data_IF_796283379369
#
_entry.id   IF_796283379369
#
_cell.length_a   1.000
_cell.length_b   1.000
_cell.length_c   1.000
_cell.angle_alpha   90.00
_cell.angle_beta   90.00
_cell.angle_gamma   90.00
#
_symmetry.space_group_name_H-M   'P 1'
#
loop_
_entity.id
_entity.type
_entity.pdbx_description
1 polymer ?
#
# COMPACT_ATOMS: atom_id res chain seq x y z
N UNK A 1 4.45 -19.53 17.45
CA UNK A 1 3.57 -18.70 17.12
C UNK A 1 3.58 -18.15 18.78
N UNK A 2 2.98 -16.51 18.51
CA UNK A 2 2.83 -15.69 19.44
C UNK A 2 1.27 -16.00 19.82
N UNK A 3 0.78 -16.43 21.18
CA UNK A 3 -0.92 -16.54 21.81
C UNK A 3 -1.32 -14.92 21.42
N UNK A 4 -0.83 -13.83 20.92
CA UNK A 4 -1.67 -13.00 20.29
C UNK A 4 -1.96 -12.68 18.93
N UNK A 5 -1.39 -13.80 18.51
CA UNK A 5 -1.54 -14.18 16.77
C UNK A 5 -3.03 -15.12 16.75
N UNK A 6 -3.18 -16.03 17.69
CA UNK A 6 -4.10 -16.60 17.71
C UNK A 6 -5.91 -16.39 18.21
N UNK A 7 -5.80 -15.20 19.00
CA UNK A 7 -6.65 -14.54 19.89
C UNK A 7 -7.01 -13.36 18.35
N UNK A 8 -6.53 -13.23 17.55
CA UNK A 8 -7.14 -12.26 16.61
C UNK A 8 -7.44 -13.23 15.58
N UNK A 9 -6.91 -14.10 15.53
CA UNK A 9 -7.61 -15.17 14.40
C UNK A 9 -9.08 -16.23 15.05
N UNK A 10 -9.59 -16.18 16.16
CA UNK A 10 -10.25 -16.76 16.64
C UNK A 10 -11.66 -15.53 16.95
N UNK A 11 -10.96 -14.70 16.77
CA UNK A 11 -11.79 -13.36 17.13
C UNK A 11 -12.44 -13.19 15.46
N UNK A 12 -11.53 -13.27 14.42
CA UNK A 12 -11.83 -12.82 12.96
C UNK A 12 -12.58 -14.19 12.79
N UNK A 13 -12.31 -15.92 13.17
CA UNK A 13 -13.29 -16.56 12.72
C UNK A 13 -15.04 -16.46 13.60
N UNK A 14 -14.74 -16.12 14.99
CA UNK A 14 -16.06 -15.89 15.84
C UNK A 14 -16.85 -14.53 14.87
N UNK A 15 -16.24 -13.91 14.01
CA UNK A 15 -16.96 -12.80 13.11
C UNK A 15 -17.82 -13.50 12.17
N UNK A 16 -16.60 -14.58 11.57
CA UNK A 16 -17.65 -15.18 10.25
C UNK A 16 -18.98 -16.10 10.53
N UNK A 17 -18.87 -16.71 11.83
CA UNK A 17 -20.09 -17.46 12.36
C UNK A 17 -21.55 -16.80 12.44
N UNK A 18 -21.66 -15.56 12.23
CA UNK A 18 -22.75 -14.81 11.95
C UNK A 18 -23.88 -15.13 10.79
N UNK A 19 -24.41 -16.44 10.89
CA UNK A 19 -25.56 -16.82 10.07
C UNK A 19 -26.82 -15.86 10.06
N UNK A 20 -26.78 -14.29 9.86
CA UNK A 20 -27.66 -13.74 9.58
C UNK A 20 -28.02 -13.46 8.29
N UNK A 21 -29.22 -14.34 7.59
CA UNK A 21 -29.74 -14.30 6.39
C UNK A 21 -30.15 -13.11 6.56
N UNK A 22 -29.85 -11.69 6.32
CA UNK A 22 -30.48 -10.41 6.11
C UNK A 22 -31.62 -10.52 4.81
N UNK A 23 -32.32 -10.34 4.32
CA UNK A 23 -32.71 -10.11 3.35
C UNK A 23 -32.54 -8.14 3.17
N UNK A 24 -31.52 -8.25 2.56
CA UNK A 24 -31.09 -7.00 2.15
C UNK A 24 -32.39 -6.12 1.15
N UNK A 25 -33.44 -6.26 1.62
CA UNK A 25 -34.76 -5.30 0.72
C UNK A 25 -33.54 -3.88 0.60
N UNK A 26 -34.73 -3.45 -0.53
CA UNK A 26 -34.64 -1.95 -1.19
C UNK A 26 -34.00 -0.73 -0.14
N UNK A 27 -33.54 -1.14 0.84
CA UNK A 27 -33.08 -0.21 1.63
C UNK A 27 -31.43 0.37 1.58
N UNK A 28 -30.60 1.52 2.10
CA UNK A 28 -30.12 2.03 2.29
C UNK A 28 -29.38 1.44 3.61
N UNK A 29 -28.34 0.74 3.38
CA UNK A 29 -27.80 -0.62 4.69
C UNK A 29 -27.08 0.61 5.39
N UNK A 30 -26.68 0.22 6.74
CA UNK A 30 -25.27 1.58 7.71
C UNK A 30 -24.78 0.33 8.44
N UNK A 31 -23.39 -0.17 8.38
CA UNK A 31 -23.07 -0.93 8.24
C UNK A 31 -21.04 -1.12 8.89
N UNK A 32 -20.62 -1.40 9.33
CA UNK A 32 -19.08 -1.35 9.32
C UNK A 32 -18.45 -2.55 8.32
N UNK A 33 -17.83 -2.25 7.26
CA UNK A 33 -17.16 -3.52 6.35
C UNK A 33 -16.06 -3.06 6.39
N UNK A 34 -15.44 -4.60 6.58
CA UNK A 34 -14.23 -4.63 6.65
C UNK A 34 -13.64 -5.03 4.95
N UNK A 35 -12.29 -4.53 4.59
CA UNK A 35 -12.04 -4.83 2.76
C UNK A 35 -10.63 -5.51 3.30
N UNK A 36 -10.34 -6.77 2.34
CA UNK A 36 -9.28 -6.86 2.14
C UNK A 36 -8.75 -6.70 0.22
N UNK A 37 -8.02 -5.62 0.17
CA UNK A 37 -7.60 -5.21 -0.86
C UNK A 37 -6.07 -5.79 -2.01
N UNK A 38 -6.42 -6.04 -2.90
CA UNK A 38 -4.97 -6.06 -3.87
C UNK A 38 -4.61 -5.46 -5.11
N UNK A 39 -3.75 -5.03 -5.58
CA UNK A 39 -3.44 -3.35 -6.40
C UNK A 39 -2.48 -3.63 -6.90
N UNK A 40 -2.05 -2.79 -8.06
CA UNK A 40 -0.76 -2.63 -8.48
C UNK A 40 -1.08 -0.63 -8.99
N UNK A 41 0.17 -0.47 -8.29
CA UNK A 41 0.44 0.87 -8.02
C UNK A 41 1.65 1.54 -9.22
N UNK A 42 1.55 2.36 -9.84
CA UNK A 42 2.45 2.85 -10.38
C UNK A 42 3.27 4.19 -10.23
N UNK A 43 4.36 4.09 -10.25
CA UNK A 43 4.71 5.60 -9.78
C UNK A 43 4.83 6.68 -10.91
N UNK A 44 4.15 7.36 -10.93
CA UNK A 44 4.59 8.48 -12.42
C UNK A 44 5.70 9.08 -12.50
N UNK A 45 6.09 10.55 -12.88
CA UNK A 45 7.06 11.04 -13.18
C UNK A 45 6.78 11.91 -11.66
N UNK A 46 7.98 12.75 -10.74
CA UNK A 46 8.08 13.25 -9.62
C UNK A 46 9.24 14.15 -9.98
N UNK A 47 9.02 15.09 -9.01
CA UNK A 47 9.95 16.50 -9.23
C UNK A 47 10.95 16.06 -7.34
N UNK A 48 12.10 17.06 -7.16
CA UNK A 48 12.44 17.31 -5.95
C UNK A 48 13.03 18.82 -6.66
N UNK A 49 12.84 19.17 -5.13
CA UNK A 49 12.99 21.09 -4.78
C UNK A 49 14.21 21.18 -5.33
N UNK A 50 14.94 20.99 -5.27
CA UNK A 50 16.61 21.09 -6.01
C UNK A 50 16.99 20.88 -7.19
N UNK A 51 15.72 20.47 -7.87
CA UNK A 51 16.22 20.81 -9.46
C UNK A 51 16.99 20.01 -10.14
N UNK A 52 17.39 18.70 -9.16
CA UNK A 52 17.88 17.40 -9.81
C UNK A 52 16.58 16.00 -10.70
N UNK A 53 17.02 16.21 -11.72
CA UNK A 53 14.80 15.53 -12.27
C UNK A 53 15.02 13.48 -11.83
N UNK A 54 16.54 13.41 -10.96
CA UNK A 54 16.56 11.97 -10.48
C UNK A 54 16.19 11.51 -9.45
N UNK A 55 15.15 12.24 -8.56
CA UNK A 55 14.56 11.49 -7.26
C UNK A 55 13.76 11.32 -7.43
N UNK A 56 12.49 10.89 -7.91
CA UNK A 56 11.33 10.22 -8.02
C UNK A 56 11.18 9.13 -7.70
N UNK A 57 9.65 8.68 -6.89
CA UNK A 57 9.82 7.31 -6.71
C UNK A 57 10.22 6.26 -7.55
N UNK A 58 9.68 6.69 -8.91
CA UNK A 58 9.75 5.61 -10.04
C UNK A 58 11.29 5.40 -9.85
N UNK A 59 12.40 6.51 -10.26
CA UNK A 59 13.63 5.89 -10.18
C UNK A 59 14.44 5.55 -8.70
N UNK A 60 14.11 5.84 -7.58
CA UNK A 60 13.96 5.12 -6.91
C UNK A 60 14.22 3.57 -6.19
N UNK A 61 12.98 3.65 -6.47
CA UNK A 61 12.36 2.59 -5.71
C UNK A 61 11.45 1.16 -6.92
N UNK A 62 11.83 1.83 -8.21
CA UNK A 62 11.23 1.14 -9.60
C UNK A 62 9.74 0.97 -9.94
N UNK A 63 9.62 0.49 -10.66
CA UNK A 63 7.42 0.30 -10.85
C UNK A 63 7.70 -0.95 -11.95
N UNK A 64 6.42 -1.71 -12.04
CA UNK A 64 5.40 -1.37 -10.67
C UNK A 64 5.77 -1.63 -9.16
N UNK A 65 4.63 -1.79 -8.61
CA UNK A 65 4.04 -2.38 -7.21
C UNK A 65 3.18 -3.15 -6.91
N UNK A 66 3.15 -4.13 -6.31
CA UNK A 66 1.62 -4.62 -5.67
C UNK A 66 1.41 -4.05 -4.44
N UNK A 67 0.36 -3.49 -3.66
CA UNK A 67 -0.34 -2.86 -2.89
C UNK A 67 -1.34 -4.45 -2.36
N UNK A 68 -1.08 -4.34 -0.99
CA UNK A 68 -1.62 -5.14 -0.45
C UNK A 68 -2.71 -4.51 0.92
N UNK A 69 -3.81 -4.04 1.20
CA UNK A 69 -4.47 -3.11 2.09
C UNK A 69 -5.50 -4.04 2.35
N UNK A 70 -5.92 -3.69 4.14
CA UNK A 70 -6.82 -3.79 5.00
C UNK A 70 -7.41 -2.57 5.19
N UNK A 71 -8.85 -2.76 4.64
CA UNK A 71 -9.44 -1.09 5.01
C UNK A 71 -10.46 -1.74 6.18
N UNK A 72 -10.93 -1.03 6.81
CA UNK A 72 -11.88 -0.68 7.88
C UNK A 72 -12.87 0.53 7.66
N UNK A 73 -14.00 0.24 7.05
CA UNK A 73 -15.22 1.19 6.56
C UNK A 73 -16.34 0.98 7.44
N UNK A 74 -16.53 2.40 7.37
CA UNK A 74 -18.01 2.44 8.37
C UNK A 74 -19.25 3.48 6.84
N UNK A 75 -20.18 3.26 6.70
CA UNK A 75 -21.57 3.08 6.01
C UNK A 75 -22.39 3.49 6.40
N UNK A 76 -22.36 4.86 6.02
CA UNK A 76 -24.00 5.53 6.56
C UNK A 76 -24.91 5.24 5.45
N UNK A 77 -26.54 5.07 6.07
CA UNK A 77 -27.42 5.26 5.20
C UNK A 77 -27.70 6.24 4.56
N UNK A 78 -27.23 7.13 4.29
CA UNK A 78 -27.01 8.40 3.52
C UNK A 78 -26.25 7.82 2.08
N UNK A 79 -25.17 6.56 1.87
CA UNK A 79 -24.29 6.28 1.10
C UNK A 79 -22.94 7.23 1.50
N UNK A 80 -22.69 7.86 2.69
CA UNK A 80 -21.21 8.29 2.88
C UNK A 80 -20.68 7.24 3.69
N UNK A 81 -19.48 7.45 3.25
CA UNK A 81 -18.33 6.27 4.02
C UNK A 81 -17.29 7.05 5.10
N UNK A 82 -17.14 6.73 5.80
CA UNK A 82 -16.03 7.16 6.68
C UNK A 82 -14.72 5.56 6.30
N UNK A 83 -13.98 5.71 6.07
CA UNK A 83 -12.89 5.12 5.68
C UNK A 83 -11.36 5.23 6.34
N UNK A 84 -10.59 4.42 7.30
CA UNK A 84 -9.61 3.65 7.33
C UNK A 84 -8.82 2.57 6.57
N UNK A 85 -7.68 3.04 5.76
CA UNK A 85 -6.88 2.14 5.34
C UNK A 85 -5.21 1.98 5.89
N UNK A 86 -4.98 1.00 5.59
CA UNK A 86 -3.73 0.43 5.96
C UNK A 86 -3.00 -0.40 4.58
N UNK A 87 -2.12 0.05 4.11
CA UNK A 87 -1.61 -0.48 2.69
C UNK A 87 0.16 -0.73 3.14
N UNK A 88 0.31 -1.73 2.71
CA UNK A 88 1.78 -2.62 2.20
C UNK A 88 1.76 -2.55 0.72
N UNK A 89 3.29 -2.16 0.51
CA UNK A 89 3.85 -1.71 -1.21
C UNK A 89 5.00 -2.95 -1.00
N UNK A 90 4.70 -3.87 -2.43
CA UNK A 90 5.77 -4.53 -2.33
C UNK A 90 6.09 -4.58 -4.12
N UNK A 91 7.21 -3.90 -4.28
CA UNK A 91 7.89 -3.32 -5.29
C UNK A 91 8.95 -4.71 -5.83
N UNK A 92 9.06 -5.35 -6.69
CA UNK A 92 9.95 -6.42 -7.61
C UNK A 92 11.51 -5.30 -8.13
N UNK A 93 12.26 -6.20 -8.22
CA UNK A 93 13.54 -5.50 -8.84
C UNK A 93 13.01 -5.02 -10.42
N UNK A 94 12.73 -3.68 -10.96
CA UNK A 94 12.91 -3.24 -12.25
C UNK A 94 14.15 -3.04 -12.73
N UNK A 95 14.43 -2.75 -14.11
CA UNK A 95 15.71 -2.36 -14.50
C UNK A 95 16.42 -1.25 -14.88
N UNK A 96 15.34 -0.32 -14.12
CA UNK A 96 15.82 1.03 -13.52
C UNK A 96 16.61 1.00 -12.06
N UNK A 97 15.67 0.08 -11.06
CA UNK A 97 15.93 0.13 -9.60
C UNK A 97 17.80 -0.69 -10.59
N UNK A 98 18.01 -2.01 -10.63
CA UNK A 98 19.14 -2.99 -11.13
C UNK A 98 20.31 -1.68 -11.76
N UNK A 99 19.83 -1.18 -12.67
CA UNK A 99 20.75 -0.15 -13.06
C UNK A 99 21.78 0.27 -12.36
N UNK A 100 20.67 1.05 -11.52
CA UNK A 100 20.98 2.37 -10.38
C UNK A 100 21.70 1.40 -9.62
N UNK A 101 21.65 0.07 -8.91
CA UNK A 101 21.86 -0.42 -7.81
C UNK A 101 23.44 -0.67 -8.39
N UNK A 102 23.77 -1.35 -9.89
CA UNK A 102 24.78 -1.49 -10.46
C UNK A 102 26.14 -0.60 -10.38
N UNK A 103 25.33 1.03 -10.48
CA UNK A 103 26.39 1.82 -10.45
C UNK A 103 26.91 2.72 -9.23
N UNK A 104 26.30 1.94 -8.09
CA UNK A 104 26.62 2.30 -6.63
C UNK A 104 28.34 1.51 -6.32
N UNK A 105 29.24 2.36 -6.30
CA UNK A 105 30.68 1.81 -6.29
C UNK A 105 31.10 1.24 -5.02
N UNK A 106 30.37 1.62 -4.27
CA UNK A 106 30.76 1.17 -2.97
C UNK A 106 30.06 -0.31 -2.39
N UNK A 107 29.12 -0.34 -3.55
CA UNK A 107 27.94 -1.87 -3.34
C UNK A 107 28.61 -2.93 -4.19
N UNK A 108 28.53 -2.39 -5.28
CA UNK A 108 28.98 -3.18 -6.86
C UNK A 108 30.06 -2.71 -7.06
N UNK A 109 31.23 -3.58 -8.09
CA UNK A 109 32.08 -3.63 -8.63
C UNK A 109 31.26 -3.29 -9.79
N UNK A 110 32.68 -2.93 -11.17
CA UNK A 110 32.24 -1.97 -12.25
C UNK A 110 31.33 -3.15 -13.16
N UNK A 111 31.69 -4.43 -12.98
CA UNK A 111 31.20 -5.39 -13.66
C UNK A 111 29.78 -6.25 -12.90
N UNK A 112 29.28 -4.98 -11.76
CA UNK A 112 27.87 -5.25 -11.10
C UNK A 112 28.09 -6.49 -10.43
N UNK A 113 28.94 -7.25 -9.65
CA UNK A 113 28.77 -7.97 -8.65
C UNK A 113 29.95 -7.31 -7.59
N UNK A 114 29.32 -7.68 -6.66
CA UNK A 114 29.37 -7.32 -5.06
C UNK A 114 30.18 -8.49 -4.47
N UNK A 115 31.43 -7.70 -3.45
CA UNK A 115 32.70 -8.49 -2.57
C UNK A 115 31.67 -9.14 -1.34
N UNK A 116 31.54 -10.16 -1.11
CA UNK A 116 31.26 -10.54 0.41
C UNK A 116 32.75 -10.55 1.19
N UNK A 117 32.40 -10.41 2.33
CA UNK A 117 33.64 -10.64 3.53
C UNK A 117 34.51 -11.98 3.38
N UNK A 118 34.32 -13.11 2.42
CA UNK A 118 34.74 -14.19 1.85
C UNK A 118 35.55 -14.11 0.39
N UNK A 119 35.17 -12.84 0.19
CA UNK A 119 36.12 -12.32 -0.79
C UNK A 119 35.56 -12.93 -2.13
N UNK A 120 34.41 -13.91 -1.76
CA UNK A 120 33.65 -14.20 -2.98
C UNK A 120 32.37 -13.13 -3.62
N UNK A 121 32.42 -13.99 -4.95
CA UNK A 121 31.21 -12.91 -5.25
C UNK A 121 29.79 -12.47 -4.74
N UNK A 122 29.33 -12.16 -4.53
CA UNK A 122 27.81 -11.70 -3.85
C UNK A 122 27.11 -11.09 -4.89
N UNK A 123 25.69 -11.82 -4.76
CA UNK A 123 24.44 -11.44 -5.99
C UNK A 123 23.57 -10.37 -4.77
N UNK A 124 23.31 -9.47 -5.04
CA UNK A 124 22.42 -8.39 -4.34
C UNK A 124 21.50 -7.87 -5.01
N UNK A 125 19.99 -8.36 -4.66
CA UNK A 125 18.97 -7.58 -5.44
C UNK A 125 18.46 -6.74 -4.36
N UNK A 126 18.01 -5.78 -4.99
CA UNK A 126 17.19 -4.53 -4.12
C UNK A 126 15.60 -5.13 -4.68
N UNK A 127 14.65 -4.73 -3.34
CA UNK A 127 13.45 -4.51 -3.74
C UNK A 127 12.75 -3.31 -2.39
N UNK A 128 11.56 -2.96 -3.37
CA UNK A 128 11.03 -1.82 -2.87
C UNK A 128 9.99 -2.02 -1.99
N UNK A 129 9.98 -1.70 -0.32
CA UNK A 129 9.25 -1.78 0.72
C UNK A 129 8.56 -0.17 1.06
N UNK A 130 6.76 -0.48 0.91
CA UNK A 130 6.60 0.72 1.93
C UNK A 130 5.24 0.30 2.74
N UNK A 131 5.02 1.00 3.52
CA UNK A 131 3.63 1.17 4.17
C UNK A 131 3.14 2.19 4.07
N UNK A 132 1.72 2.49 4.19
CA UNK A 132 0.78 3.70 4.20
C UNK A 132 -0.25 3.56 5.14
N UNK A 133 -0.95 3.99 5.98
CA UNK A 133 -1.70 4.43 6.87
C UNK A 133 -2.71 5.87 6.64
N UNK A 134 -3.96 5.45 6.31
CA UNK A 134 -4.67 6.79 5.21
C UNK A 134 -6.27 6.92 6.11
N UNK A 135 -6.60 8.10 6.28
CA UNK A 135 -8.11 7.97 6.74
C UNK A 135 -8.80 9.11 5.58
N UNK A 136 -10.25 8.87 5.56
CA UNK A 136 -10.87 9.36 3.99
C UNK A 136 -12.29 9.14 4.54
N UNK A 137 -13.09 10.23 3.36
CA UNK A 137 -14.28 9.82 3.23
C UNK A 137 -14.77 9.60 1.81
N UNK A 138 -15.46 9.10 1.36
CA UNK A 138 -16.44 9.11 0.22
C UNK A 138 -18.34 8.85 0.32
N UNK A 139 -18.40 8.96 -1.43
CA UNK A 139 -19.44 8.82 -1.55
C UNK A 139 -20.01 7.56 -2.25
N UNK A 140 -20.90 6.99 -2.02
CA UNK A 140 -21.43 6.07 -2.98
C UNK A 140 -23.21 6.69 -3.54
N UNK A 141 -22.65 6.86 -5.17
CA UNK A 141 -23.83 6.97 -5.97
C UNK A 141 -24.23 6.15 -6.07
N UNK A 142 -25.66 5.65 -6.05
CA UNK A 142 -26.40 4.53 -6.70
C UNK A 142 -26.79 4.27 -7.99
N UNK A 143 -26.65 3.46 -8.93
CA UNK A 143 -26.49 3.81 -9.98
C UNK A 143 -27.46 2.49 -10.56
N UNK A 144 -27.56 1.39 -10.03
CA UNK A 144 -28.33 0.21 -10.36
C UNK A 144 -29.50 0.07 -9.58
N UNK A 145 -30.58 0.01 -10.50
CA UNK A 145 -32.01 -0.23 -10.32
C UNK A 145 -32.03 -1.37 -9.18
N UNK A 146 -32.64 -1.01 -8.16
CA UNK A 146 -33.22 -1.98 -7.14
C UNK A 146 -31.97 -2.27 -6.36
N UNK A 147 -30.77 -1.60 -6.26
CA UNK A 147 -29.81 -1.96 -5.29
C UNK A 147 -28.71 -0.61 -4.99
N UNK A 148 -29.94 -0.08 -3.97
CA UNK A 148 -29.04 1.17 -3.57
C UNK A 148 -27.67 1.56 -2.92
N UNK A 149 -27.34 0.39 -2.81
CA UNK A 149 -25.62 0.41 -1.65
C UNK A 149 -24.63 0.18 -2.68
N UNK A 150 -25.02 -0.10 -4.26
CA UNK A 150 -24.29 -0.12 -5.19
C UNK A 150 -24.02 1.10 -6.34
N UNK A 151 -22.94 1.04 -6.65
CA UNK A 151 -23.09 2.30 -7.28
C UNK A 151 -21.35 2.91 -7.38
N UNK A 152 -21.42 4.11 -8.12
CA UNK A 152 -20.12 5.06 -8.74
C UNK A 152 -19.51 5.35 -7.19
N UNK A 153 -18.60 5.15 -6.73
CA UNK A 153 -17.50 5.46 -5.52
C UNK A 153 -16.66 6.77 -5.97
N UNK A 154 -16.65 7.78 -5.29
CA UNK A 154 -16.19 8.82 -5.10
C UNK A 154 -15.44 8.93 -3.37
N UNK A 155 -13.88 8.92 -3.27
CA UNK A 155 -13.34 8.78 -2.22
C UNK A 155 -12.20 9.78 -2.44
N UNK A 156 -11.94 10.63 -1.17
CA UNK A 156 -10.70 11.13 -0.82
C UNK A 156 -10.38 10.61 0.70
N UNK A 157 -8.77 10.28 0.41
CA UNK A 157 -8.09 10.50 2.03
C UNK A 157 -6.72 10.76 1.98
N UNK A 158 -6.15 11.02 3.07
CA UNK A 158 -5.35 11.43 3.11
C UNK A 158 -4.43 10.35 4.62
N UNK A 159 -2.99 10.33 4.41
CA UNK A 159 -2.39 9.89 5.44
C UNK A 159 -0.94 10.09 5.23
N UNK A 160 -0.18 8.70 6.10
CA UNK A 160 1.32 9.37 6.04
C UNK A 160 2.04 7.94 5.45
N UNK A 161 2.92 8.12 4.66
CA UNK A 161 3.02 7.12 4.01
C UNK A 161 4.83 6.60 4.80
N UNK A 162 5.33 5.57 4.39
CA UNK A 162 7.19 5.03 4.49
C UNK A 162 7.49 4.13 3.44
N UNK A 163 8.71 4.43 3.16
CA UNK A 163 9.34 3.79 1.64
C UNK A 163 10.44 3.60 1.72
N UNK A 164 10.83 2.37 1.23
CA UNK A 164 12.68 2.36 1.27
C UNK A 164 13.13 1.15 0.58
N UNK A 165 14.14 0.99 0.04
CA UNK A 165 14.71 0.03 -0.62
C UNK A 165 14.93 -1.02 -0.02
N UNK A 166 14.94 -2.31 0.45
CA UNK A 166 15.60 -3.59 0.84
C UNK A 166 16.59 -4.25 0.34
N UNK A 167 17.51 -4.52 0.46
CA UNK A 167 18.32 -5.42 0.08
C UNK A 167 18.40 -6.83 0.09
N UNK A 168 18.47 -8.11 -0.71
CA UNK A 168 18.46 -8.97 -0.28
C UNK A 168 19.74 -9.80 -1.25
N UNK A 169 20.26 -10.22 -0.21
CA UNK A 169 21.46 -10.99 -0.84
C UNK A 169 21.39 -12.19 -1.27
N UNK A 170 21.92 -12.77 -2.78
CA UNK A 170 21.65 -14.21 -3.08
C UNK A 170 23.21 -14.94 -3.34
N UNK A 171 22.91 -16.10 -2.89
CA UNK A 171 24.50 -17.01 -3.45
C UNK A 171 25.89 -16.57 -2.41
N UNK A 172 25.67 -16.29 -1.43
CA UNK A 172 26.72 -15.94 -0.53
C UNK A 172 26.94 -16.65 0.69
N UNK A 173 28.06 -17.32 0.47
CA UNK A 173 28.42 -17.63 1.86
C UNK A 173 28.33 -16.91 3.07
N UNK A 174 28.79 -14.92 2.88
CA UNK A 174 29.26 -14.66 3.56
C UNK A 174 28.76 -13.13 3.20
N UNK A 175 27.77 -12.17 4.08
CA UNK A 175 27.66 -11.37 3.68
C UNK A 175 28.46 -10.04 3.29
N UNK A 176 28.13 -9.26 2.38
CA UNK A 176 27.99 -8.28 1.63
C UNK A 176 28.30 -7.18 2.82
N UNK A 177 28.98 -6.54 3.16
CA UNK A 177 29.55 -5.67 4.59
C UNK A 177 28.56 -4.25 4.02
N UNK A 178 28.55 -3.68 2.84
CA UNK A 178 28.19 -2.81 2.93
C UNK A 178 26.72 -2.45 2.55
N UNK A 179 26.17 -3.69 2.99
CA UNK A 179 24.43 -4.01 2.64
C UNK A 179 23.37 -4.00 4.25
N UNK A 180 24.87 -4.44 5.18
CA UNK A 180 24.64 -5.40 6.62
C UNK A 180 24.70 -3.71 7.67
N UNK A 181 23.40 -4.10 8.56
CA UNK A 181 23.18 -3.54 9.92
C UNK A 181 23.11 -2.29 9.24
N UNK A 182 24.20 -0.65 10.34
CA UNK A 182 24.17 0.43 9.72
C UNK A 182 24.76 0.87 8.49
N UNK A 183 25.27 0.16 8.17
CA UNK A 183 25.76 0.87 6.83
C UNK A 183 25.00 0.47 5.71
N UNK A 184 24.17 -0.21 5.58
CA UNK A 184 22.69 -1.03 4.41
C UNK A 184 21.66 0.30 4.69
N UNK A 185 22.16 1.25 5.89
CA UNK A 185 20.65 2.29 6.13
C UNK A 185 21.45 3.66 5.37
N UNK A 186 22.67 3.86 4.94
CA UNK A 186 23.46 4.39 3.64
C UNK A 186 22.06 4.52 2.54
N UNK A 187 22.54 3.13 2.17
CA UNK A 187 21.83 3.04 0.50
C UNK A 187 20.32 2.54 0.80
N UNK A 188 19.75 2.57 1.72
CA UNK A 188 18.24 2.23 1.84
C UNK A 188 17.16 3.26 1.63
N UNK A 189 17.75 4.78 1.19
CA UNK A 189 16.41 5.58 0.92
C UNK A 189 15.90 5.80 1.51
N UNK A 190 15.11 5.93 2.98
CA UNK A 190 14.09 5.49 3.76
C UNK A 190 13.61 6.92 3.55
N UNK A 191 12.52 6.80 3.16
CA UNK A 191 11.30 7.97 2.92
C UNK A 191 10.46 7.90 3.96
N UNK A 192 9.77 9.15 4.28
CA UNK A 192 8.57 9.33 4.81
C UNK A 192 7.64 10.79 4.07
N UNK A 193 6.71 10.40 4.42
CA UNK A 193 5.71 11.82 3.91
C UNK A 193 4.27 11.77 4.01
N UNK A 194 3.72 12.41 3.79
CA UNK A 194 2.55 12.94 3.35
C UNK A 194 1.90 12.40 1.92
N UNK A 195 0.53 11.78 2.02
CA UNK A 195 0.04 11.41 1.16
C UNK A 195 -0.93 11.67 1.47
N UNK A 196 -1.74 12.33 -0.48
CA UNK A 196 -3.24 12.44 -0.49
C UNK A 196 -3.71 11.81 -1.51
N UNK A 197 -4.78 10.87 -1.93
CA UNK A 197 -5.26 9.98 -2.27
C UNK A 197 -6.64 10.59 -2.91
N UNK A 198 -7.09 10.28 -4.46
CA UNK A 198 -8.34 10.85 -4.99
C UNK A 198 -8.71 9.46 -5.33
N UNK A 199 -9.88 9.06 -5.30
CA UNK A 199 -10.43 7.87 -5.72
C UNK A 199 -12.14 7.73 -6.65
N UNK A 200 -11.79 6.99 -7.80
CA UNK A 200 -12.79 7.48 -8.45
C UNK A 200 -13.43 5.39 -8.76
N UNK A 201 -14.34 4.90 -8.24
CA UNK A 201 -14.28 3.52 -8.31
C UNK A 201 -15.40 2.96 -8.39
N UNK A 202 -16.24 1.80 -8.50
CA UNK A 202 -17.43 0.96 -8.50
C UNK A 202 -17.66 0.11 -7.10
N UNK A 203 -18.85 -0.17 -6.72
CA UNK A 203 -18.91 -1.01 -5.34
C UNK A 203 -20.19 -1.71 -6.03
N UNK A 204 -19.70 -2.62 -5.83
CA UNK A 204 -20.68 -3.82 -6.06
C UNK A 204 -21.11 -4.72 -4.60
N UNK A 205 -22.54 -4.10 -3.99
CA UNK A 205 -22.94 -4.76 -2.74
C UNK A 205 -23.78 -5.82 -3.50
N UNK A 206 -24.13 -7.07 -2.82
CA UNK A 206 -24.94 -7.99 -2.89
C UNK A 206 -26.18 -8.08 -1.73
N UNK A 207 -27.32 -8.19 -2.78
CA UNK A 207 -28.85 -7.82 -1.83
C UNK A 207 -28.81 -9.31 -1.12
N UNK A 208 -27.99 -10.57 -1.71
CA UNK A 208 -28.59 -11.70 -1.93
C UNK A 208 -27.00 -12.19 -0.42
N UNK A 209 -26.03 -12.21 -0.94
CA UNK A 209 -25.19 -12.54 -0.18
C UNK A 209 -24.14 -11.96 0.56
N UNK A 210 -23.50 -11.68 1.67
CA UNK A 210 -22.58 -11.50 2.17
C UNK A 210 -21.26 -11.63 1.70
N UNK A 211 -20.74 -12.38 1.24
CA UNK A 211 -19.38 -12.75 0.56
C UNK A 211 -19.11 -12.41 -0.71
N UNK A 212 -20.02 -11.78 -1.85
CA UNK A 212 -20.33 -11.28 -2.98
C UNK A 212 -20.25 -9.83 -2.95
N UNK A 213 -19.64 -8.92 -2.08
CA UNK A 213 -19.07 -7.38 -2.28
C UNK A 213 -17.77 -7.21 -2.84
N UNK A 214 -17.59 -6.67 -3.96
CA UNK A 214 -16.68 -6.36 -4.77
C UNK A 214 -16.64 -5.04 -4.67
N UNK A 215 -15.27 -3.91 -4.18
CA UNK A 215 -15.20 -2.95 -4.86
C UNK A 215 -13.94 -2.86 -5.64
N UNK A 216 -13.79 -2.13 -7.19
CA UNK A 216 -12.89 -1.58 -7.94
C UNK A 216 -12.46 -0.11 -7.62
N UNK A 217 -11.17 0.16 -7.73
CA UNK A 217 -10.89 1.75 -7.62
C UNK A 217 -9.49 1.99 -8.87
N UNK A 218 -10.06 3.44 -9.06
CA UNK A 218 -8.83 3.53 -9.63
C UNK A 218 -8.38 5.06 -8.59
N UNK A 219 -7.16 4.83 -8.51
CA UNK A 219 -6.41 5.70 -7.53
C UNK A 219 -5.18 6.70 -7.98
N UNK A 220 -5.46 8.11 -7.74
CA UNK A 220 -4.18 8.82 -7.89
C UNK A 220 -3.80 9.22 -6.54
N UNK A 221 -2.58 9.31 -6.30
CA UNK A 221 -2.15 9.59 -4.85
C UNK A 221 -1.03 10.89 -5.18
N UNK A 222 -1.30 11.46 -4.38
CA UNK A 222 0.15 13.09 -4.12
C UNK A 222 0.62 12.46 -3.23
N UNK A 223 1.82 12.10 -3.10
CA UNK A 223 3.31 12.40 -2.40
C UNK A 223 3.92 13.23 -1.96
N UNK A 224 3.81 13.69 -0.93
CA UNK A 224 5.21 14.76 -0.66
C UNK A 224 5.68 14.11 0.43
N UNK A 225 7.32 13.83 0.20
CA UNK A 225 7.82 12.92 1.06
C UNK A 225 9.22 13.47 1.18
N UNK A 226 10.25 12.74 2.00
CA UNK A 226 11.20 13.64 2.55
C UNK A 226 12.12 12.28 3.32
N UNK A 227 13.32 12.67 3.33
CA UNK A 227 14.49 11.48 3.18
C UNK A 227 14.91 11.42 4.97
N UNK A 228 14.49 10.32 5.67
CA UNK A 228 14.34 9.89 7.25
C UNK A 228 15.86 9.46 7.97
N UNK A 229 16.71 9.71 6.62
CA UNK A 229 18.19 9.45 6.72
C UNK A 229 19.33 10.32 7.11
N UNK A 230 20.04 10.29 7.77
CA UNK A 230 20.74 11.53 8.22
C UNK A 230 21.90 11.70 7.68
N UNK A 231 22.14 10.90 6.75
CA UNK A 231 23.35 10.49 5.70
C UNK A 231 22.78 9.09 4.42
N UNK A 232 23.28 9.66 3.52
CA UNK A 232 22.60 8.88 2.21
C UNK A 232 23.47 8.99 1.68
N UNK A 233 24.19 7.88 0.58
CA UNK A 233 25.02 7.49 -0.53
C UNK A 233 24.17 7.07 -1.86
N UNK A 234 24.72 7.89 -2.59
CA UNK A 234 24.07 7.45 -4.32
C UNK A 234 24.47 8.57 -5.02
N UNK A 235 25.54 7.54 -5.22
CA UNK A 235 26.73 8.59 -6.42
C UNK A 235 25.78 8.61 -7.92
N UNK A 236 24.89 7.85 -8.34
CA UNK A 236 23.98 7.78 -9.68
C UNK A 236 22.99 9.47 -9.53
N UNK A 237 22.80 9.37 -8.02
CA UNK A 237 21.90 10.61 -8.06
C UNK A 237 23.16 11.72 -7.80
N UNK A 238 24.07 11.63 -7.29
CA UNK A 238 25.29 12.96 -6.99
C UNK A 238 24.98 13.17 -5.37
N UNK A 239 24.21 12.30 -4.54
CA UNK A 239 23.93 12.49 -3.12
C UNK A 239 25.25 11.61 -2.03
N UNK A 240 26.12 12.64 -2.05
CA UNK A 240 26.97 12.00 -0.83
C UNK A 240 26.66 13.21 0.49
N UNK A 241 25.56 12.32 1.00
CA UNK A 241 25.51 13.33 2.31
C UNK A 241 24.05 13.72 3.12
N UNK A 242 23.62 14.49 3.86
CA UNK A 242 22.45 14.44 4.05
C UNK A 242 21.56 15.01 2.89
N UNK A 243 20.49 14.31 2.70
CA UNK A 243 19.26 14.71 1.48
C UNK A 243 18.24 15.44 2.41
N UNK A 244 18.31 17.12 2.07
CA UNK A 244 17.34 17.93 3.07
C UNK A 244 16.50 18.05 1.25
N UNK A 245 16.09 17.74 0.35
CA UNK A 245 15.34 17.72 -0.40
C UNK A 245 14.09 17.41 -0.28
N UNK A 246 12.84 18.22 -0.85
CA UNK A 246 11.38 17.36 -0.58
C UNK A 246 11.37 17.37 -2.01
N UNK A 247 10.58 16.00 -2.01
CA UNK A 247 10.03 15.38 -2.92
C UNK A 247 8.64 15.02 -3.39
N UNK A 248 8.34 15.73 -4.63
CA UNK A 248 6.53 15.66 -5.07
C UNK A 248 6.46 14.61 -5.85
N UNK A 249 5.98 13.31 -5.42
CA UNK A 249 5.68 12.30 -6.99
C UNK A 249 4.15 11.94 -6.89
N UNK A 250 3.70 11.52 -8.30
CA UNK A 250 2.30 10.71 -8.35
C UNK A 250 2.38 9.46 -8.17
N UNK A 251 1.61 8.73 -7.95
CA UNK A 251 1.42 7.19 -7.93
C UNK A 251 0.11 7.00 -8.45
N UNK A 252 -0.22 6.33 -9.63
CA UNK A 252 -1.37 5.59 -9.78
C UNK A 252 -1.73 4.10 -9.68
N UNK A 253 -2.60 3.41 -9.12
CA UNK A 253 -3.06 2.78 -8.64
C UNK A 253 -4.40 1.67 -9.31
N UNK A 254 -4.75 1.05 -9.23
CA UNK A 254 -5.89 0.26 -9.40
C UNK A 254 -5.49 -1.15 -8.61
N UNK A 255 -6.81 -0.96 -7.49
CA UNK A 255 -7.48 -1.75 -6.44
C UNK A 255 -8.67 -2.34 -6.90
N UNK A 256 -8.41 -3.58 -6.49
CA UNK A 256 -9.35 -4.57 -6.20
C UNK A 256 -10.14 -5.05 -4.82
N UNK A 257 -10.61 -4.58 -4.21
CA UNK A 257 -11.28 -4.78 -2.95
C UNK A 257 -12.32 -5.88 -2.75
N UNK A 258 -12.02 -7.06 -1.90
CA UNK A 258 -13.67 -7.90 -1.42
C UNK A 258 -13.67 -7.55 0.21
N UNK A 259 -14.78 -7.26 -0.22
CA UNK A 259 -15.60 -6.32 0.92
C UNK A 259 -16.16 -7.42 1.92
N UNK A 260 -16.39 -7.23 3.26
CA UNK A 260 -17.00 -8.02 3.91
C UNK A 260 -18.38 -7.26 5.07
N UNK A 261 -19.22 -6.95 4.66
CA UNK A 261 -19.88 -5.99 5.54
C UNK A 261 -20.89 -6.36 6.86
N UNK A 262 -19.87 -5.88 8.16
CA UNK A 262 -20.47 -6.42 9.50
C UNK A 262 -22.01 -6.04 9.38
N UNK A 263 -23.04 -6.68 9.39
CA UNK A 263 -24.60 -6.03 10.01
C UNK A 263 -24.94 -6.31 11.72
N UNK A 264 -24.98 -5.29 12.04
CA UNK A 264 -25.44 -5.39 13.45
C UNK A 264 -27.00 -6.13 13.52
N UNK A 265 -27.28 -6.91 14.56
CA UNK A 265 -28.75 -8.06 14.76
C UNK A 265 -29.56 -7.31 14.97
N UNK A 266 -30.25 -6.63 13.67
CA UNK A 266 -32.02 -6.30 13.86
C UNK A 266 -32.59 -7.57 14.75
N UNK A 267 -33.56 -7.18 15.29
CA UNK A 267 -33.77 -8.16 16.19
C UNK A 267 -35.47 -7.64 15.58
N UNK A 268 -35.42 -8.81 14.61
CA UNK A 268 -37.46 -8.48 13.93
C UNK A 268 -38.12 -9.23 15.49
N UNK A 269 -39.17 -8.34 15.64
CA UNK A 269 -40.03 -8.80 16.66
C UNK A 269 -41.11 -9.58 15.60
N UNK A 270 -40.73 -10.83 16.05
CA UNK A 270 -41.59 -11.81 15.36
C UNK A 270 -43.07 -11.70 16.19
N UNK A 271 -44.03 -10.97 15.72
CA UNK A 271 -45.44 -11.03 15.93
C UNK A 271 -46.23 -12.49 15.31
N UNK A 272 -46.40 -13.01 17.08
CA UNK A 272 -47.21 -14.46 16.57
C UNK A 272 -48.93 -14.28 16.22
N UNK A 273 -49.54 -14.43 15.48
CA UNK A 273 -50.94 -14.05 15.29
C UNK A 273 -51.48 -15.74 15.64
#
# INVERSE_FOLDING_TARGET
>A
MSKRLIIIASLICGALNSNAQVKLTADTLECHVIGFTAGLLMPGSGSASGGNSGGGMKDLYGSPWLDFSLSCDYKYKSNWLVMLDADLWFGWTSDNLQQRNERMPNVYLPSGIAYSWGGTNGYVTAYNRGLAARIGGGKIIPVLKGNPNSGLLLKVSGGWFLQQTVFHQEYTEAPVPQIVGEYGKLYDHLRNGAILTESLGFVFMSNYSTYVNIRLEFDISQCFSWSSRPYTIDNVMGLNGKDSNRYFDLLYGVKLTWMFPLMGKTTYDYYYY
#
